data_IF_794908659897
#
_entry.id   IF_794908659897
#
_cell.length_a   1.000
_cell.length_b   1.000
_cell.length_c   1.000
_cell.angle_alpha   90.00
_cell.angle_beta   90.00
_cell.angle_gamma   90.00
#
_symmetry.space_group_name_H-M   'P 1'
#
loop_
_entity.id
_entity.type
_entity.pdbx_description
1 polymer ?
#
# COMPACT_ATOMS: atom_id res chain seq x y z
N UNK A 1 -11.14 -4.95 -21.39
CA UNK A 1 -12.14 -4.51 -20.09
C UNK A 1 -10.78 -3.46 -19.70
N UNK A 2 -11.67 -2.32 -20.04
CA UNK A 2 -10.54 -0.98 -19.81
C UNK A 2 -11.37 -1.25 -17.78
N UNK A 3 -10.74 -0.64 -16.87
CA UNK A 3 -10.63 -0.42 -15.65
C UNK A 3 -10.41 1.47 -15.58
N UNK A 4 -11.11 2.21 -15.48
CA UNK A 4 -11.02 3.49 -15.36
C UNK A 4 -10.57 3.67 -13.81
N UNK A 5 -9.07 4.02 -13.42
CA UNK A 5 -8.72 4.11 -12.27
C UNK A 5 -8.93 5.86 -12.08
N UNK A 6 -10.16 6.04 -11.32
CA UNK A 6 -10.63 7.54 -10.88
C UNK A 6 -9.50 8.14 -9.52
N UNK A 7 -8.35 8.91 -9.76
CA UNK A 7 -7.96 9.15 -9.02
C UNK A 7 -8.91 10.62 -8.30
N UNK A 8 -8.71 9.87 -7.09
CA UNK A 8 -9.84 11.19 -6.32
C UNK A 8 -8.53 12.04 -5.72
N UNK A 9 -8.82 12.77 -5.56
CA UNK A 9 -7.63 14.41 -5.33
C UNK A 9 -8.08 14.67 -3.73
N UNK A 10 -9.49 14.22 -3.44
CA UNK A 10 -10.08 14.72 -2.21
C UNK A 10 -10.08 13.72 -0.76
N UNK A 11 -9.44 12.65 -1.25
CA UNK A 11 -9.69 11.27 -0.39
C UNK A 11 -10.77 10.78 0.69
N UNK A 12 -12.00 11.49 -0.26
CA UNK A 12 -13.06 11.54 0.34
C UNK A 12 -13.89 9.70 0.35
N UNK A 13 -13.24 8.86 -0.54
CA UNK A 13 -13.63 7.78 -0.43
C UNK A 13 -13.31 6.77 0.84
N UNK A 14 -13.74 7.32 2.05
CA UNK A 14 -13.74 6.53 3.46
C UNK A 14 -15.26 5.77 2.98
N UNK A 15 -14.81 4.39 2.55
CA UNK A 15 -15.38 3.38 2.55
C UNK A 15 -15.44 2.11 1.77
N UNK A 16 -14.29 1.26 2.29
CA UNK A 16 -14.63 -0.35 2.54
C UNK A 16 -14.76 -1.02 1.42
N UNK A 17 -14.21 -1.03 0.30
CA UNK A 17 -14.42 -1.56 -0.39
C UNK A 17 -12.54 -2.40 -0.43
N UNK A 18 -12.32 -3.59 -0.29
CA UNK A 18 -11.02 -4.16 -0.25
C UNK A 18 -10.41 -3.94 -1.53
N UNK A 19 -9.04 -2.91 -1.43
CA UNK A 19 -8.44 -3.15 -2.51
C UNK A 19 -7.93 -4.09 -3.10
N UNK A 20 -8.33 -4.35 -4.45
CA UNK A 20 -8.06 -5.33 -4.95
C UNK A 20 -6.33 -5.32 -5.49
N UNK A 21 -5.46 -6.49 -4.16
CA UNK A 21 -4.78 -6.75 -4.07
C UNK A 21 -3.99 -6.93 -5.08
N UNK A 22 -4.13 -8.19 -5.99
CA UNK A 22 -3.33 -8.93 -6.73
C UNK A 22 -2.94 -8.02 -7.93
N UNK A 23 -3.84 -6.99 -8.40
CA UNK A 23 -3.18 -6.16 -9.60
C UNK A 23 -2.14 -5.92 -9.14
N UNK A 24 -2.30 -4.82 -7.75
CA UNK A 24 -1.81 -3.82 -7.59
C UNK A 24 -0.31 -4.54 -7.25
N UNK A 25 -0.29 -5.62 -6.31
CA UNK A 25 1.22 -6.74 -5.97
C UNK A 25 1.57 -6.91 -7.27
N UNK A 26 1.14 -7.48 -8.33
CA UNK A 26 1.66 -7.62 -9.78
C UNK A 26 2.14 -6.52 -10.21
N UNK A 27 1.94 -5.11 -9.96
CA UNK A 27 2.49 -3.98 -10.41
C UNK A 27 3.69 -3.49 -9.42
N UNK A 28 3.50 -3.97 -8.33
CA UNK A 28 4.97 -3.58 -7.64
C UNK A 28 5.88 -4.60 -7.87
N UNK A 29 5.50 -5.65 -8.13
CA UNK A 29 6.41 -7.27 -8.66
C UNK A 29 7.35 -6.61 -10.03
N UNK A 30 5.98 -5.92 -11.12
CA UNK A 30 6.65 -5.68 -11.68
C UNK A 30 7.53 -4.47 -12.01
N UNK A 31 7.61 -3.44 -11.43
CA UNK A 31 8.16 -2.05 -10.65
C UNK A 31 9.63 -2.76 -9.92
N UNK A 32 9.81 -3.52 -9.38
CA UNK A 32 10.35 -4.04 -8.45
C UNK A 32 11.66 -4.78 -9.13
N UNK A 33 11.20 -5.34 -10.37
CA UNK A 33 11.73 -6.16 -11.98
C UNK A 33 12.65 -5.04 -12.72
N UNK A 34 12.19 -4.00 -12.30
CA UNK A 34 13.12 -2.84 -13.53
C UNK A 34 14.83 -2.65 -13.20
N UNK A 35 15.19 -2.92 -14.05
CA UNK A 35 16.52 -1.71 -14.05
C UNK A 35 16.52 -0.17 -13.67
N UNK A 36 17.89 0.23 -13.48
CA UNK A 36 17.87 1.79 -13.39
C UNK A 36 17.52 2.53 -14.90
N UNK A 37 17.34 1.85 -15.90
CA UNK A 37 16.42 2.95 -17.01
C UNK A 37 15.70 1.05 -17.80
N UNK A 38 14.65 1.32 -17.12
CA UNK A 38 13.48 0.46 -17.73
C UNK A 38 13.27 0.86 -19.17
N UNK A 39 14.00 -0.57 -20.37
CA UNK A 39 13.17 -0.03 -21.45
C UNK A 39 12.23 0.02 -21.86
N UNK A 40 11.40 0.92 -22.67
CA UNK A 40 9.71 1.37 -23.09
C UNK A 40 9.23 1.83 -22.20
N UNK A 41 9.58 2.12 -21.02
CA UNK A 41 8.75 3.14 -20.07
C UNK A 41 9.20 4.27 -20.08
N UNK A 42 8.25 5.39 -20.85
CA UNK A 42 8.51 6.99 -20.72
C UNK A 42 8.61 7.50 -19.27
N UNK A 43 9.12 8.55 -18.98
CA UNK A 43 8.81 9.11 -17.84
C UNK A 43 7.49 9.79 -17.48
N UNK A 44 6.76 9.90 -18.42
CA UNK A 44 5.56 10.13 -17.56
C UNK A 44 4.49 9.13 -17.34
N UNK A 45 4.99 7.77 -18.17
CA UNK A 45 4.41 6.54 -17.20
C UNK A 45 5.07 6.08 -16.04
N UNK A 46 6.25 6.54 -15.94
CA UNK A 46 6.97 6.17 -14.87
C UNK A 46 6.32 7.26 -13.47
N UNK A 47 6.17 8.51 -13.93
CA UNK A 47 5.27 9.05 -12.86
C UNK A 47 4.18 8.78 -12.52
N UNK A 48 2.95 8.12 -13.54
CA UNK A 48 2.05 8.15 -13.25
C UNK A 48 2.06 6.72 -12.17
N UNK A 49 3.07 5.56 -12.57
CA UNK A 49 3.07 4.60 -11.76
C UNK A 49 3.71 5.05 -10.34
N UNK A 50 4.35 6.03 -10.21
CA UNK A 50 4.48 6.30 -8.89
C UNK A 50 3.49 7.09 -8.00
N UNK A 51 2.68 7.90 -8.55
CA UNK A 51 1.40 8.42 -8.42
C UNK A 51 0.57 7.15 -8.06
N UNK A 52 0.23 5.76 -8.85
CA UNK A 52 -0.59 4.95 -8.38
C UNK A 52 -0.41 4.26 -7.59
N UNK A 53 1.23 4.23 -6.63
CA UNK A 53 1.48 3.16 -6.25
C UNK A 53 1.19 4.27 -4.59
N UNK A 54 1.83 5.47 -4.64
CA UNK A 54 1.65 6.34 -3.15
C UNK A 54 -0.22 6.40 -3.23
N UNK A 55 -0.96 6.72 -4.11
CA UNK A 55 -2.56 7.13 -3.69
C UNK A 55 -2.61 4.99 -3.09
N UNK A 56 -2.39 3.91 -3.27
CA UNK A 56 -2.18 2.79 -3.29
C UNK A 56 -1.93 3.15 -1.66
N UNK A 57 -0.68 2.99 -1.48
CA UNK A 57 0.21 2.87 -0.10
C UNK A 57 -0.89 3.72 0.99
N UNK A 58 -1.16 4.83 0.19
CA UNK A 58 -2.15 5.64 1.47
C UNK A 58 -3.38 5.03 1.78
N UNK A 59 -4.29 4.27 0.65
CA UNK A 59 -5.68 3.70 1.13
C UNK A 59 -4.98 2.60 2.06
N UNK A 60 -4.53 1.57 1.87
CA UNK A 60 -3.83 0.35 2.28
C UNK A 60 -3.49 0.90 3.67
N UNK A 61 -2.64 1.79 3.81
CA UNK A 61 -2.17 2.17 5.46
C UNK A 61 -3.46 2.90 5.87
N UNK A 62 -4.61 3.12 5.14
CA UNK A 62 -5.90 4.35 5.62
C UNK A 62 -6.78 3.06 6.00
N UNK A 63 -6.92 1.69 5.60
CA UNK A 63 -7.02 0.57 6.26
C UNK A 63 -6.58 -0.37 7.45
N UNK A 64 -5.46 -0.50 7.04
CA UNK A 64 -4.51 -1.01 8.89
C UNK A 64 -4.84 0.43 10.08
N UNK A 65 -5.40 1.71 9.21
CA UNK A 65 -5.63 2.41 10.77
C UNK A 65 -6.73 2.44 11.06
N UNK A 66 -7.66 1.75 10.35
CA UNK A 66 -9.15 1.30 10.74
C UNK A 66 -9.29 0.69 11.76
N UNK A 67 -9.05 -0.54 11.15
CA UNK A 67 -8.51 -1.58 11.88
C UNK A 67 -7.97 -1.42 13.17
N UNK A 68 -6.64 -0.98 13.16
CA UNK A 68 -5.75 -0.56 14.61
C UNK A 68 -7.14 0.10 15.72
N UNK A 69 -7.45 1.47 14.89
CA UNK A 69 -8.46 1.70 16.00
C UNK A 69 -9.31 0.89 16.45
N UNK A 70 -9.39 -0.66 16.13
CA UNK A 70 -10.46 -1.62 16.39
C UNK A 70 -9.61 -2.14 17.46
N UNK A 71 -8.87 -2.65 17.36
CA UNK A 71 -7.64 -3.35 18.38
C UNK A 71 -8.02 -2.51 19.91
N UNK A 72 -8.34 -4.18 20.70
CA UNK A 72 -7.85 -4.06 21.99
C UNK A 72 -7.15 -3.44 22.32
N UNK A 73 -6.82 -2.77 23.77
CA UNK A 73 -5.51 -1.70 24.16
C UNK A 73 -4.54 -2.68 24.31
N UNK A 74 -4.71 -4.03 24.95
CA UNK A 74 -3.87 -5.03 25.36
C UNK A 74 -3.49 -6.20 24.07
N UNK A 75 -4.05 -5.71 23.34
CA UNK A 75 -3.60 -6.75 21.89
C UNK A 75 -1.98 -6.31 21.46
N UNK A 76 -1.36 -7.30 21.47
CA UNK A 76 0.09 -7.70 20.77
C UNK A 76 0.36 -7.08 19.40
N UNK A 77 -0.48 -7.27 18.69
CA UNK A 77 -0.52 -6.50 17.25
C UNK A 77 -0.51 -5.41 17.61
N UNK A 78 -0.79 -4.46 18.35
CA UNK A 78 -0.90 -2.98 18.04
C UNK A 78 0.58 -2.35 17.82
N UNK A 79 1.60 -2.52 18.46
CA UNK A 79 3.24 -1.80 18.62
C UNK A 79 3.40 -2.11 17.39
N UNK A 80 3.31 -3.42 16.42
CA UNK A 80 4.20 -3.70 15.53
C UNK A 80 2.90 -2.54 14.29
N UNK A 81 1.56 -2.90 14.56
CA UNK A 81 0.86 -1.90 13.59
C UNK A 81 0.93 -0.70 13.40
N UNK A 82 0.99 -0.04 14.82
CA UNK A 82 1.87 1.49 15.02
C UNK A 82 2.79 1.48 14.52
N UNK A 83 3.55 0.86 14.26
CA UNK A 83 5.04 1.13 13.92
C UNK A 83 4.82 1.36 12.09
N UNK A 84 4.11 0.22 11.62
CA UNK A 84 3.81 0.25 10.14
C UNK A 84 2.89 1.43 9.87
N UNK A 85 1.86 2.44 10.51
CA UNK A 85 1.73 2.68 10.37
C UNK A 85 2.08 4.49 10.42
N UNK A 86 3.36 4.29 11.37
CA UNK A 86 4.22 5.65 11.81
C UNK A 86 5.17 5.62 9.84
N UNK A 87 5.52 4.55 9.74
CA UNK A 87 6.37 4.42 8.91
C UNK A 87 5.63 4.54 7.38
N UNK A 88 4.50 3.92 7.04
CA UNK A 88 3.87 4.68 5.91
C UNK A 88 3.83 6.25 6.02
N UNK A 89 3.37 6.92 6.67
CA UNK A 89 2.71 8.08 6.76
C UNK A 89 4.37 8.67 6.50
N UNK A 90 5.42 8.11 7.70
CA UNK A 90 6.89 9.12 6.75
C UNK A 90 7.19 8.92 5.61
N UNK A 91 7.25 8.40 4.81
CA UNK A 91 7.45 7.47 3.94
C UNK A 91 6.79 8.11 2.51
N UNK A 92 5.20 8.13 2.87
CA UNK A 92 4.41 8.42 2.01
C UNK A 92 4.30 10.19 2.10
N UNK A 93 4.83 10.97 2.94
CA UNK A 93 4.93 12.23 2.96
C UNK A 93 5.64 13.11 2.20
N UNK A 94 6.65 12.29 1.49
CA UNK A 94 7.52 12.64 0.54
C UNK A 94 6.77 12.72 -0.84
N UNK A 95 7.03 13.69 -1.20
CA UNK A 95 6.09 13.91 -2.92
C UNK A 95 6.05 13.11 -3.97
N UNK A 96 5.18 13.46 -4.89
CA UNK A 96 5.79 12.03 -6.35
C UNK A 96 6.70 12.68 -6.74
N UNK A 97 8.10 11.24 -7.12
CA UNK A 97 9.30 11.13 -6.95
C UNK A 97 8.96 10.72 -8.36
N UNK A 98 9.78 11.21 -9.87
CA UNK A 98 10.21 10.68 -10.97
C UNK A 98 11.00 9.34 -11.25
N UNK A 99 11.55 9.47 -10.33
CA UNK A 99 13.02 8.13 -10.23
C UNK A 99 12.96 7.03 -10.22
N UNK A 100 12.80 6.04 -11.01
CA UNK A 100 13.18 4.68 -11.00
C UNK A 100 13.45 3.78 -9.87
N UNK A 101 14.39 4.53 -8.55
CA UNK A 101 15.11 3.80 -7.45
C UNK A 101 14.06 4.26 -6.19
N UNK A 102 13.19 5.83 -6.53
CA UNK A 102 12.29 6.18 -5.26
C UNK A 102 10.96 5.52 -5.70
N UNK A 103 10.40 4.95 -7.08
CA UNK A 103 9.57 4.18 -7.38
C UNK A 103 9.32 2.83 -6.72
N UNK A 104 10.22 2.00 -6.88
CA UNK A 104 11.00 0.97 -5.90
C UNK A 104 10.53 1.20 -4.74
N UNK A 105 11.57 1.92 -4.12
CA UNK A 105 11.09 2.24 -2.38
C UNK A 105 9.73 2.16 -2.45
N UNK A 106 9.12 2.98 -2.81
CA UNK A 106 7.19 3.09 -2.80
C UNK A 106 6.76 1.83 -3.40
N UNK A 107 7.12 0.74 -3.91
CA UNK A 107 6.59 -0.82 -4.12
C UNK A 107 7.00 -1.40 -3.55
N UNK A 108 8.26 -1.71 -2.35
CA UNK A 108 8.98 -1.87 -1.47
C UNK A 108 8.08 -1.62 -0.10
N UNK A 109 7.74 -0.33 0.02
CA UNK A 109 6.54 -0.31 1.02
C UNK A 109 5.59 -0.45 1.34
N UNK A 110 4.71 -0.81 0.27
CA UNK A 110 3.46 -1.27 -0.15
C UNK A 110 3.01 -2.35 0.87
N UNK A 111 3.99 -3.18 0.79
CA UNK A 111 4.11 -4.79 1.31
C UNK A 111 3.71 -4.47 2.65
N UNK A 112 4.33 -4.00 3.77
CA UNK A 112 4.27 -3.67 4.89
C UNK A 112 2.70 -3.51 5.59
N UNK A 113 2.32 -2.53 4.63
CA UNK A 113 0.75 -2.39 4.97
C UNK A 113 -0.10 -3.62 4.78
N UNK A 114 0.00 -4.10 3.79
CA UNK A 114 -0.35 -5.90 3.50
C UNK A 114 -0.46 -6.38 4.59
N UNK A 115 1.50 -6.75 4.52
CA UNK A 115 1.57 -7.96 5.63
C UNK A 115 0.43 -7.65 7.29
N UNK A 116 0.61 -6.00 7.36
CA UNK A 116 -0.10 -6.06 8.62
C UNK A 116 -1.49 -6.10 8.71
N UNK A 117 -2.11 -6.09 7.28
CA UNK A 117 -3.14 -6.42 7.17
C UNK A 117 -4.13 -7.92 6.99
N UNK A 118 -2.88 -8.70 6.47
CA UNK A 118 -3.04 -10.22 6.98
C UNK A 118 -3.16 -10.78 8.32
N UNK A 119 -1.97 -9.74 9.03
CA UNK A 119 -1.67 -10.25 10.19
C UNK A 119 -3.38 -10.26 11.04
N UNK A 120 -3.84 -8.79 11.07
CA UNK A 120 -4.95 -8.25 11.19
C UNK A 120 -6.54 -9.41 11.00
N UNK A 121 -5.77 -9.57 9.73
CA UNK A 121 -7.21 -10.79 9.25
C UNK A 121 -7.22 -11.85 10.00
N UNK A 122 -5.68 -12.61 9.84
CA UNK A 122 -5.52 -14.31 10.53
C UNK A 122 -6.19 -13.87 12.27
N UNK A 123 -6.03 -13.03 12.84
CA UNK A 123 -6.24 -12.15 14.14
C UNK A 123 -7.82 -12.64 14.38
N UNK A 124 -8.83 -11.49 13.23
CA UNK A 124 -9.98 -11.76 13.55
C UNK A 124 -10.63 -13.07 13.30
N UNK A 125 -9.92 -13.91 12.72
CA UNK A 125 -10.63 -14.96 12.04
C UNK A 125 -9.25 -16.52 12.38
N UNK A 126 -9.01 -16.62 13.53
CA UNK A 126 -7.99 -17.40 13.75
C UNK A 126 -8.92 -18.80 12.79
N UNK A 127 -7.73 -19.92 12.51
CA UNK A 127 -8.32 -20.65 12.37
C UNK A 127 -8.64 -21.86 13.43
N UNK A 128 -9.84 -22.62 12.87
CA UNK A 128 -9.99 -23.46 14.03
C UNK A 128 -8.88 -24.87 14.45
N UNK A 129 -8.95 -24.39 16.01
CA UNK A 129 -7.99 -25.53 16.14
C UNK A 129 -8.61 -26.82 15.95
N UNK A 130 -8.01 -27.58 15.51
CA UNK A 130 -7.85 -29.17 15.03
C UNK A 130 -7.53 -29.95 16.26
#
# INVERSE_FOLDING_TARGET
MRGIVVYDPTSAVTGGLPLDRDPHLALVAAVLAWGPAPVGVRAADRAQIGLQLTGHAQCAAADVRHRFKALPADSELRPLTKAVLRESANRLSTGPDTTVARIQNRARLIRAPYRALDQLDAAQNPAPAT
#
